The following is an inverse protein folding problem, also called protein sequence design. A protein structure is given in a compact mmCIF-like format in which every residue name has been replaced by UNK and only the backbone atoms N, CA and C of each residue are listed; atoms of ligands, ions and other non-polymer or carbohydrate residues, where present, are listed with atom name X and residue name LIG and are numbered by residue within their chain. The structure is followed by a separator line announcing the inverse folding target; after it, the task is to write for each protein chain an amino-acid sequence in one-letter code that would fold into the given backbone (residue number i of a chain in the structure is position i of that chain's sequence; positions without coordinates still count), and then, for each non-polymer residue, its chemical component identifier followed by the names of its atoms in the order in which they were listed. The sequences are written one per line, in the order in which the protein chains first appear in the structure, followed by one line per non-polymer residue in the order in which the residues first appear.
data_IF_178679072888
#
_entry.id   IF_178679072888
#
_cell.length_a   1.000
_cell.length_b   1.000
_cell.length_c   1.000
_cell.angle_alpha   90.00
_cell.angle_beta   90.00
_cell.angle_gamma   90.00
#
_symmetry.space_group_name_H-M   'P 1'
#
loop_
_entity.id
_entity.type
_entity.pdbx_description
1 polymer ?
#
# COMPACT_ATOMS: atom_id res chain seq x y z
N UNK A 1 7.27 11.71 -3.39
CA UNK A 1 7.48 10.34 -3.80
C UNK A 1 5.25 10.35 -3.62
N UNK A 2 4.72 9.38 -4.47
CA UNK A 2 3.12 9.61 -4.27
C UNK A 2 2.94 8.45 -4.07
N UNK A 3 1.64 7.75 -3.20
CA UNK A 3 1.03 6.94 -2.90
C UNK A 3 -0.07 6.91 -2.93
N UNK A 4 -0.69 5.68 -3.24
CA UNK A 4 -2.30 5.30 -3.08
C UNK A 4 -2.72 4.07 -3.39
N UNK A 5 -4.06 3.78 -1.56
CA UNK A 5 -4.04 3.24 -1.10
C UNK A 5 -5.61 2.53 -1.52
N UNK A 6 -6.04 1.34 -2.36
CA UNK A 6 -7.47 1.19 -1.81
C UNK A 6 -7.95 -0.20 -1.52
N UNK A 7 -8.79 -0.30 -0.92
CA UNK A 7 -9.70 -1.98 -1.06
C UNK A 7 -10.66 -2.38 -2.17
N UNK A 8 -10.88 -0.89 -2.59
CA UNK A 8 -12.13 -0.42 -3.55
C UNK A 8 -11.37 -0.94 -5.19
N UNK A 9 -12.42 -2.58 -5.46
CA UNK A 9 -12.03 -3.19 -6.86
C UNK A 9 -12.18 -2.30 -8.06
N UNK A 10 -12.98 -0.94 -8.01
CA UNK A 10 -13.04 -0.11 -8.99
C UNK A 10 -12.00 0.23 -9.45
N UNK A 11 -11.20 0.74 -8.42
CA UNK A 11 -9.87 1.47 -8.38
C UNK A 11 -8.74 0.49 -9.23
N UNK A 12 -9.00 -0.93 -9.78
CA UNK A 12 -8.00 -1.40 -10.27
C UNK A 12 -8.16 -1.36 -11.57
N UNK A 13 -6.60 -1.33 -12.15
CA UNK A 13 -6.92 -0.95 -13.91
C UNK A 13 -6.56 -2.33 -14.33
N UNK A 14 -7.49 -1.95 -15.79
CA UNK A 14 -8.26 -2.84 -17.04
C UNK A 14 -7.29 -4.29 -16.69
N UNK A 15 -6.14 -4.32 -17.23
CA UNK A 15 -5.01 -5.15 -17.03
C UNK A 15 -5.27 -5.94 -15.95
N UNK A 16 -5.83 -5.48 -14.51
CA UNK A 16 -5.88 -6.62 -13.62
C UNK A 16 -7.07 -7.20 -13.06
N UNK A 17 -7.64 -6.73 -14.28
CA UNK A 17 -9.09 -7.32 -14.07
C UNK A 17 -9.20 -8.69 -14.92
N UNK A 18 -8.45 -8.90 -15.86
CA UNK A 18 -8.13 -10.02 -16.15
C UNK A 18 -7.58 -11.40 -15.93
N UNK A 19 -8.32 -11.73 -15.35
CA UNK A 19 -8.04 -12.93 -14.14
C UNK A 19 -8.16 -13.42 -13.39
N UNK A 20 -7.97 -14.40 -11.95
CA UNK A 20 -8.57 -14.55 -10.83
C UNK A 20 -7.66 -13.48 -10.05
N UNK A 21 -6.85 -12.52 -10.16
CA UNK A 21 -5.89 -11.42 -9.76
C UNK A 21 -7.15 -10.35 -9.17
N UNK A 22 -7.46 -10.30 -7.61
CA UNK A 22 -8.11 -9.41 -7.14
C UNK A 22 -7.50 -8.25 -6.66
N UNK A 23 -6.20 -8.31 -6.87
CA UNK A 23 -4.67 -7.30 -6.25
C UNK A 23 -4.10 -6.76 -7.63
N UNK A 24 -3.99 -5.53 -7.12
CA UNK A 24 -3.05 -5.11 -7.62
C UNK A 24 -2.13 -3.94 -7.14
N UNK A 25 -0.46 -4.63 -7.21
CA UNK A 25 0.78 -4.04 -6.11
C UNK A 25 1.73 -3.65 -6.65
N UNK A 26 1.80 -2.25 -7.37
CA UNK A 26 3.16 -1.71 -7.97
C UNK A 26 3.71 -0.60 -7.50
N UNK A 27 5.37 -0.73 -7.46
CA UNK A 27 6.09 0.24 -7.47
C UNK A 27 6.62 0.58 -8.73
N UNK A 28 6.44 2.26 -8.65
CA UNK A 28 7.49 2.88 -10.06
C UNK A 28 8.75 3.69 -9.30
N UNK A 29 10.18 3.77 -9.92
CA UNK A 29 10.87 4.06 -9.75
C UNK A 29 11.61 4.42 -10.43
N UNK A 30 12.36 5.82 -11.19
CA UNK A 30 13.15 6.50 -12.24
C UNK A 30 12.43 5.95 -13.71
N UNK A 31 10.39 6.31 -13.49
CA UNK A 31 9.89 5.71 -14.71
C UNK A 31 9.94 3.97 -14.76
N UNK A 32 10.11 3.17 -14.14
CA UNK A 32 10.66 1.89 -14.59
C UNK A 32 9.20 0.98 -13.14
N UNK A 33 8.45 0.20 -14.00
CA UNK A 33 7.47 0.04 -13.08
C UNK A 33 7.75 -1.64 -12.63
N UNK A 34 7.64 -2.00 -11.30
CA UNK A 34 7.57 -3.18 -10.73
C UNK A 34 6.28 -3.81 -10.08
N UNK A 35 5.99 -4.48 -10.87
CA UNK A 35 4.61 -4.74 -10.50
C UNK A 35 4.53 -6.21 -9.78
N UNK A 36 4.20 -6.18 -8.37
CA UNK A 36 4.50 -7.19 -7.26
C UNK A 36 2.68 -8.03 -7.47
N UNK A 37 1.97 -8.56 -7.95
CA UNK A 37 0.68 -8.35 -7.75
C UNK A 37 0.89 -10.19 -7.11
N UNK A 38 1.47 -10.74 -7.48
CA UNK A 38 2.23 -12.31 -7.25
C UNK A 38 3.21 -12.31 -6.31
N UNK A 39 3.35 -14.01 -5.67
CA UNK A 39 4.60 -14.19 -5.06
C UNK A 39 4.76 -13.93 -3.95
N UNK A 40 3.76 -14.12 -2.61
CA UNK A 40 4.15 -13.66 -0.83
C UNK A 40 3.86 -14.58 -0.24
N UNK A 41 4.19 -16.00 -0.73
CA UNK A 41 3.59 -17.37 0.01
C UNK A 41 4.54 -17.67 0.75
N UNK A 42 5.84 -17.62 0.58
CA UNK A 42 7.08 -17.87 1.55
C UNK A 42 7.71 -16.78 2.67
N UNK A 43 7.19 -15.53 2.46
CA UNK A 43 8.12 -14.69 3.51
C UNK A 43 7.85 -14.66 4.58
N UNK A 44 6.66 -15.63 5.15
CA UNK A 44 6.51 -15.58 6.49
C UNK A 44 7.88 -16.70 6.73
N UNK A 45 7.99 -17.87 5.90
CA UNK A 45 9.00 -18.81 6.98
C UNK A 45 10.29 -18.20 6.45
N UNK A 46 11.19 -17.14 5.87
CA UNK A 46 12.26 -16.41 5.64
C UNK A 46 12.11 -15.21 6.53
N UNK A 47 11.14 -14.82 6.89
CA UNK A 47 10.84 -13.63 8.18
C UNK A 47 11.36 -14.72 9.52
N UNK A 48 10.93 -16.13 9.76
CA UNK A 48 10.71 -16.59 10.90
C UNK A 48 12.41 -16.89 10.96
N UNK A 49 13.36 -17.54 9.91
CA UNK A 49 14.25 -17.75 9.77
C UNK A 49 15.02 -16.88 10.20
N UNK A 50 15.42 -15.76 9.98
CA UNK A 50 16.09 -14.54 10.05
C UNK A 50 15.88 -13.83 11.44
N UNK A 51 14.51 -14.56 12.02
CA UNK A 51 14.15 -13.76 13.64
C UNK A 51 15.13 -14.83 14.37
N UNK A 52 15.19 -16.09 13.93
CA UNK A 52 15.65 -17.34 15.25
C UNK A 52 17.47 -17.58 14.81
N UNK A 53 17.69 -16.40 13.65
CA UNK A 53 19.17 -16.96 13.35
C UNK A 53 19.41 -15.08 14.56
N UNK A 54 18.85 -14.38 14.99
CA UNK A 54 19.20 -12.97 15.47
C UNK A 54 19.49 -11.76 14.41
N UNK A 55 18.67 -12.10 13.08
CA UNK A 55 18.76 -11.08 12.09
C UNK A 55 16.97 -10.18 12.00
N UNK A 56 16.23 -10.79 12.74
CA UNK A 56 14.82 -10.18 12.60
C UNK A 56 15.02 -8.58 12.74
N UNK A 57 13.82 -8.13 12.50
CA UNK A 57 13.23 -6.70 12.79
C UNK A 57 13.05 -6.41 14.03
N UNK A 58 13.82 -5.60 14.48
CA UNK A 58 13.24 -5.27 16.03
C UNK A 58 12.64 -3.65 15.80
N UNK A 59 12.94 -2.88 17.14
CA UNK A 59 11.99 -1.83 17.09
C UNK A 59 12.42 -0.38 16.66
N UNK A 60 13.81 -0.71 16.58
CA UNK A 60 14.71 0.58 15.89
C UNK A 60 14.12 0.24 14.24
N UNK A 61 14.35 -0.52 13.49
CA UNK A 61 14.23 -0.97 12.34
C UNK A 61 12.22 -0.30 12.13
N UNK A 62 11.50 -1.22 12.90
CA UNK A 62 10.19 -0.66 12.63
C UNK A 62 9.63 0.62 13.30
N UNK A 63 10.47 1.31 13.90
CA UNK A 63 9.88 2.59 14.67
C UNK A 63 9.68 3.85 13.70
N UNK A 64 10.17 4.09 12.46
CA UNK A 64 9.94 4.87 11.44
C UNK A 64 8.91 4.55 10.54
N UNK A 65 8.22 3.11 10.18
CA UNK A 65 6.84 3.32 9.45
C UNK A 65 5.76 3.46 10.45
N UNK A 66 6.01 3.10 11.81
CA UNK A 66 5.13 3.42 12.74
C UNK A 66 4.76 5.10 12.87
N UNK A 67 5.70 5.53 12.78
CA UNK A 67 5.83 7.07 12.86
C UNK A 67 4.98 7.74 11.72
N UNK A 68 5.69 7.28 10.52
CA UNK A 68 4.94 7.09 9.49
C UNK A 68 3.08 7.42 9.39
N UNK A 69 2.53 5.88 9.43
CA UNK A 69 1.25 5.87 9.78
C UNK A 69 0.71 6.73 10.69
N UNK A 70 1.05 6.94 11.49
CA UNK A 70 0.84 7.61 12.79
C UNK A 70 0.69 9.09 12.32
N UNK A 71 1.49 9.40 11.88
CA UNK A 71 1.55 11.01 11.38
C UNK A 71 0.02 10.87 10.68
N UNK A 72 0.32 10.36 9.20
CA UNK A 72 -0.35 10.00 8.14
C UNK A 72 -2.08 10.06 8.82
N UNK A 73 -2.29 9.17 10.11
CA UNK A 73 -3.53 8.81 10.98
C UNK A 73 -4.30 10.40 11.40
N UNK A 74 -2.90 11.08 12.28
CA UNK A 74 -3.58 12.36 12.62
C UNK A 74 -3.27 13.78 11.57
N UNK A 75 -3.07 13.64 10.50
CA UNK A 75 -2.75 14.74 10.00
C UNK A 75 -4.18 15.57 8.54
N UNK A 76 -4.18 16.94 9.32
CA UNK A 76 -5.29 17.23 8.56
C UNK A 76 -5.46 16.88 6.86
N UNK A 77 -5.99 16.58 6.24
CA UNK A 77 -6.08 16.47 4.58
C UNK A 77 -6.46 17.76 4.16
N UNK A 78 -5.39 18.35 3.52
CA UNK A 78 -5.22 19.80 2.39
C UNK A 78 -5.63 19.38 1.27
N UNK A 79 -6.54 18.16 0.78
CA UNK A 79 -7.45 18.16 -0.51
C UNK A 79 -6.07 17.99 -1.83
N UNK A 80 -6.45 18.37 -2.91
CA UNK A 80 -5.60 17.53 -4.15
C UNK A 80 -4.67 19.08 -4.70
N UNK A 81 -3.83 19.52 -3.59
CA UNK A 81 -2.90 20.41 -3.95
C UNK A 81 -1.85 20.23 -3.69
N UNK A 82 -1.00 21.03 -4.98
CA UNK A 82 0.61 20.05 -5.39
C UNK A 82 0.37 19.24 -5.53
N UNK A 83 1.74 18.42 -5.41
CA UNK A 83 1.69 16.67 -5.64
C UNK A 83 1.19 15.70 -5.36
N UNK A 84 0.59 15.23 -5.89
CA UNK A 84 -0.53 14.30 -5.35
C UNK A 84 -0.49 12.68 -6.42
N UNK A 85 -0.69 11.41 -6.35
CA UNK A 85 -1.16 10.60 -6.82
C UNK A 85 -2.09 10.51 -7.99
N UNK A 86 -2.20 9.68 -9.31
CA UNK A 86 -2.94 10.41 -10.31
C UNK A 86 -4.70 9.68 -9.77
N UNK A 87 -4.52 8.61 -9.22
CA UNK A 87 -5.74 8.11 -8.62
C UNK A 87 -6.63 8.18 -7.26
N UNK A 88 -6.09 9.74 -6.88
CA UNK A 88 -6.44 9.88 -6.05
C UNK A 88 -7.80 10.74 -6.11
N UNK A 89 -7.43 11.32 -7.47
CA UNK A 89 -9.06 12.31 -8.73
C UNK A 89 -10.39 11.03 -8.57
N UNK A 90 -9.82 9.67 -8.51
CA UNK A 90 -11.14 8.60 -8.39
C UNK A 90 -12.37 9.15 -7.98
N UNK A 91 -13.60 8.91 -7.89
CA UNK A 91 -14.53 9.47 -7.19
C UNK A 91 -14.73 8.71 -5.90
N UNK A 92 -15.02 9.32 -4.98
CA UNK A 92 -14.97 9.08 -3.26
C UNK A 92 -17.04 7.96 -3.55
N UNK A 93 -16.64 6.53 -2.61
CA UNK A 93 -17.25 5.76 -2.55
C UNK A 93 -18.03 5.73 -1.35
N UNK A 94 -19.07 5.20 -0.95
CA UNK A 94 -19.41 4.47 0.21
C UNK A 94 -18.59 3.97 1.00
N UNK A 95 -18.47 3.62 1.98
CA UNK A 95 -17.43 2.93 2.63
C UNK A 95 -17.79 1.71 2.93
N UNK A 96 -17.55 0.11 2.67
CA UNK A 96 -18.16 -0.94 2.64
C UNK A 96 -18.86 -1.59 4.22
N UNK A 97 -18.41 -0.85 4.74
CA UNK A 97 -18.51 -1.13 6.21
C UNK A 97 -19.04 -0.10 6.84
N UNK A 98 -19.46 0.99 6.53
CA UNK A 98 -20.73 2.12 6.85
C UNK A 98 -19.73 2.99 6.95
N UNK A 99 -18.62 3.06 7.88
CA UNK A 99 -18.19 4.02 8.51
C UNK A 99 -18.49 5.51 7.79
N UNK A 100 -18.78 6.53 8.83
CA UNK A 100 -18.67 7.81 8.67
C UNK A 100 -17.37 8.52 9.13
N UNK A 101 -16.46 9.15 8.09
CA UNK A 101 -15.91 10.21 9.19
C UNK A 101 -16.02 11.44 9.32
#
# INVERSE_FOLDING_TARGET
VRYFLSINTDNLPENAVEGEKRTYRSIRIEGEEFEFSNGFTELHTESYKHVLSGEGFGLDEVRNCINIVHHIRNTEPIGLKGDYHPLAKLPLVKHPFGWTR
#
